data_IF_091612782485
#
_entry.id   IF_091612782485
#
_cell.length_a   1.000
_cell.length_b   1.000
_cell.length_c   1.000
_cell.angle_alpha   90.00
_cell.angle_beta   90.00
_cell.angle_gamma   90.00
#
_symmetry.space_group_name_H-M   'P 1'
#
loop_
_entity.id
_entity.type
_entity.pdbx_description
1 polymer ?
#
# COMPACT_ATOMS: atom_id res chain seq x y z
N UNK A 1 5.65 -0.46 21.55
CA UNK A 1 5.30 0.94 22.25
C UNK A 1 4.21 1.09 21.67
N UNK A 2 2.96 1.34 22.36
CA UNK A 2 1.60 2.02 21.37
C UNK A 2 1.81 3.07 22.53
N UNK A 3 1.69 4.39 21.69
CA UNK A 3 1.57 6.08 22.06
C UNK A 3 0.26 6.33 22.28
N UNK A 4 -0.44 5.47 22.07
CA UNK A 4 -1.98 5.61 22.35
C UNK A 4 -2.49 4.85 23.27
N UNK A 5 -2.73 5.38 24.55
CA UNK A 5 -3.42 5.09 25.96
C UNK A 5 -4.30 4.38 25.14
N UNK A 6 -5.33 3.43 26.18
CA UNK A 6 -6.40 2.75 25.79
C UNK A 6 -7.71 2.99 26.01
N UNK A 7 -7.63 4.12 27.05
CA UNK A 7 -9.05 4.58 26.72
C UNK A 7 -8.89 5.52 24.83
N UNK A 8 -8.17 6.10 24.65
CA UNK A 8 -8.16 6.90 23.14
C UNK A 8 -8.23 5.59 22.38
N UNK A 9 -8.07 4.64 22.45
CA UNK A 9 -8.09 3.45 21.59
C UNK A 9 -9.65 2.82 21.55
N UNK A 10 -10.05 2.75 22.66
CA UNK A 10 -11.94 2.36 23.07
C UNK A 10 -12.58 3.69 22.76
N UNK A 11 -12.12 4.91 22.87
CA UNK A 11 -12.91 5.42 22.15
C UNK A 11 -13.12 5.76 20.72
N UNK A 12 -11.76 5.91 19.73
CA UNK A 12 -11.36 5.41 18.60
C UNK A 12 -12.75 4.41 18.04
N UNK A 13 -12.43 3.38 18.64
CA UNK A 13 -13.53 2.06 18.21
C UNK A 13 -14.40 2.28 18.09
N UNK A 14 -15.40 2.91 19.48
CA UNK A 14 -16.64 2.62 19.64
C UNK A 14 -16.85 4.22 18.92
N UNK A 15 -16.54 5.06 17.76
CA UNK A 15 -16.74 6.13 16.93
C UNK A 15 -16.56 5.15 15.29
N UNK A 16 -16.03 4.08 15.46
CA UNK A 16 -15.89 3.27 14.06
C UNK A 16 -16.90 1.95 13.82
N UNK A 17 -17.34 1.52 15.25
CA UNK A 17 -18.57 0.74 15.09
C UNK A 17 -19.63 1.91 15.22
N UNK A 18 -19.89 3.11 15.95
CA UNK A 18 -21.35 3.78 14.97
C UNK A 18 -21.52 3.84 13.18
N UNK A 19 -20.52 3.64 13.00
CA UNK A 19 -20.12 4.05 11.38
C UNK A 19 -21.08 2.26 10.72
N UNK A 20 -21.81 2.62 9.65
CA UNK A 20 -22.31 1.19 8.65
C UNK A 20 -20.60 0.50 8.22
N UNK A 21 -21.24 -0.72 8.11
CA UNK A 21 -20.14 -1.37 7.15
C UNK A 21 -19.49 -0.82 6.14
N UNK A 22 -20.46 -0.23 5.14
CA UNK A 22 -20.02 0.43 3.68
C UNK A 22 -19.41 0.96 4.33
N UNK A 23 -19.35 2.16 4.97
CA UNK A 23 -18.90 3.62 5.39
C UNK A 23 -17.11 3.08 5.80
N UNK A 24 -16.91 1.77 6.66
CA UNK A 24 -15.78 1.58 6.85
C UNK A 24 -15.15 0.84 6.11
N UNK A 25 -15.86 0.08 5.35
CA UNK A 25 -14.55 -0.52 3.79
C UNK A 25 -14.64 0.37 3.49
N UNK A 26 -15.23 1.72 2.72
CA UNK A 26 -14.82 2.69 1.98
C UNK A 26 -13.59 3.91 2.59
N UNK A 27 -13.60 3.58 3.88
CA UNK A 27 -12.38 4.15 4.77
C UNK A 27 -11.11 3.45 4.38
N UNK A 28 -11.54 2.11 4.71
CA UNK A 28 -10.12 1.20 4.58
C UNK A 28 -9.65 1.35 3.02
N UNK A 29 -10.70 1.17 1.90
CA UNK A 29 -10.52 1.56 0.45
C UNK A 29 -9.77 2.92 0.24
N UNK A 30 -9.99 4.07 1.32
CA UNK A 30 -9.12 5.15 0.93
C UNK A 30 -7.91 5.28 1.54
N UNK A 31 -8.02 4.42 2.97
CA UNK A 31 -6.58 4.35 3.59
C UNK A 31 -5.69 4.11 2.73
N UNK A 32 -6.08 2.76 1.79
CA UNK A 32 -4.98 2.32 0.93
C UNK A 32 -4.43 3.16 -0.04
N UNK A 33 -5.67 3.98 -0.49
CA UNK A 33 -5.57 4.60 -2.02
C UNK A 33 -4.54 5.77 -1.54
N UNK A 34 -4.75 6.02 -0.22
CA UNK A 34 -3.53 7.49 -0.14
C UNK A 34 -2.51 6.65 0.28
N UNK A 35 -2.32 5.76 1.24
CA UNK A 35 -1.10 5.00 1.45
C UNK A 35 0.08 4.75 0.20
N UNK A 36 -0.95 4.16 -1.02
CA UNK A 36 -0.62 3.24 -2.16
C UNK A 36 -0.02 5.28 -3.17
N UNK A 37 -0.71 6.22 -3.16
CA UNK A 37 -0.56 7.49 -3.24
C UNK A 37 1.26 8.33 -3.04
N UNK A 38 1.15 8.23 -1.64
CA UNK A 38 2.68 8.39 -1.13
C UNK A 38 3.36 7.80 -1.08
N UNK A 39 3.22 6.59 -1.59
CA UNK A 39 4.62 5.87 -1.59
C UNK A 39 4.69 5.76 -3.37
N UNK A 40 4.12 5.68 -3.91
CA UNK A 40 4.39 6.57 -5.76
C UNK A 40 5.18 7.90 -5.87
N UNK A 41 4.48 8.59 -5.09
CA UNK A 41 5.26 10.32 -4.87
C UNK A 41 6.86 10.02 -4.04
N UNK A 42 7.04 9.11 -3.38
CA UNK A 42 8.09 9.06 -2.89
C UNK A 42 9.07 8.18 -3.81
N UNK A 43 8.58 7.28 -4.70
CA UNK A 43 9.14 6.63 -5.49
C UNK A 43 9.89 7.63 -6.76
N UNK A 44 8.55 8.31 -7.30
CA UNK A 44 9.30 9.64 -8.08
C UNK A 44 10.25 10.53 -7.58
N UNK A 45 9.81 11.06 -6.74
CA UNK A 45 11.17 12.04 -5.90
C UNK A 45 12.26 11.03 -5.93
N UNK A 46 12.70 10.06 -5.84
CA UNK A 46 13.74 9.12 -5.86
C UNK A 46 14.29 9.10 -7.28
N UNK A 47 13.26 8.63 -7.88
CA UNK A 47 13.85 8.73 -9.45
C UNK A 47 12.88 9.13 -10.42
N UNK A 48 13.20 10.93 -11.04
CA UNK A 48 11.89 11.82 -11.67
C UNK A 48 11.83 10.79 -13.34
N UNK A 49 12.94 10.18 -13.64
CA UNK A 49 12.78 9.19 -14.51
C UNK A 49 11.91 7.79 -14.62
N UNK A 50 11.99 8.02 -13.42
CA UNK A 50 11.16 6.13 -13.12
C UNK A 50 10.25 6.03 -14.60
N UNK A 51 10.37 4.63 -15.09
CA UNK A 51 9.45 3.98 -15.85
C UNK A 51 7.97 3.56 -15.05
N UNK A 52 6.89 3.71 -15.29
CA UNK A 52 5.48 2.97 -14.91
C UNK A 52 6.10 1.70 -14.85
N UNK A 53 6.82 0.57 -14.90
CA UNK A 53 7.58 -0.56 -14.75
C UNK A 53 7.99 -0.47 -13.61
N UNK A 54 8.94 0.73 -13.05
CA UNK A 54 9.76 0.79 -12.30
C UNK A 54 9.27 1.05 -10.86
N UNK A 55 7.97 2.28 -10.88
CA UNK A 55 6.90 2.24 -10.00
C UNK A 55 6.54 1.19 -9.87
N UNK A 56 5.56 0.59 -10.78
CA UNK A 56 4.61 -1.25 -10.23
C UNK A 56 5.75 -1.66 -9.39
N UNK A 57 6.94 -2.14 -9.99
CA UNK A 57 8.35 -2.81 -9.39
C UNK A 57 8.25 -2.24 -7.60
N UNK A 58 8.12 -1.12 -7.50
CA UNK A 58 8.65 -0.22 -6.16
C UNK A 58 7.43 -0.45 -5.65
N UNK A 59 5.96 -0.15 -5.94
CA UNK A 59 4.79 -0.11 -5.01
C UNK A 59 4.64 -1.91 -4.71
N UNK A 60 5.06 -2.81 -5.22
CA UNK A 60 4.87 -4.06 -5.00
C UNK A 60 6.00 -4.58 -3.95
N UNK A 61 7.19 -3.46 -3.91
CA UNK A 61 8.47 -4.14 -3.02
C UNK A 61 7.95 -3.37 -1.15
N UNK A 62 7.56 -2.62 -2.09
CA UNK A 62 7.01 -0.86 -0.28
C UNK A 62 5.72 -1.70 0.18
N UNK A 63 4.98 -2.71 -0.19
CA UNK A 63 3.50 -3.08 0.05
C UNK A 63 3.78 -4.83 0.54
N UNK A 64 4.48 -5.53 0.17
CA UNK A 64 4.00 -6.97 -0.40
C UNK A 64 5.52 -7.58 -0.02
N UNK A 65 6.38 -6.60 -0.42
CA UNK A 65 7.61 -7.87 -0.80
C UNK A 65 8.51 -8.37 0.48
N UNK A 66 7.92 -7.81 1.67
CA UNK A 66 8.34 -8.76 2.73
C UNK A 66 7.80 -9.64 3.13
N UNK A 67 6.54 -10.03 2.13
CA UNK A 67 5.69 -11.20 2.70
C UNK A 67 5.43 -12.41 1.30
N UNK A 68 6.79 -12.68 0.76
CA UNK A 68 7.47 -13.19 -0.49
C UNK A 68 9.07 -13.76 0.36
N UNK A 69 9.17 -15.08 -0.22
CA UNK A 69 10.80 -15.08 -0.37
C UNK A 69 11.25 -14.37 -1.33
N UNK A 70 12.66 -15.25 -1.36
CA UNK A 70 13.46 -14.76 -2.51
C UNK A 70 13.16 -14.67 -3.83
N UNK A 71 12.60 -16.01 -4.40
CA UNK A 71 12.35 -16.47 -5.39
C UNK A 71 10.89 -16.27 -6.29
N UNK A 72 9.90 -16.40 -5.34
CA UNK A 72 8.47 -15.90 -5.56
C UNK A 72 8.38 -14.45 -5.60
N UNK A 73 9.39 -13.37 -4.67
CA UNK A 73 9.27 -12.20 -5.19
C UNK A 73 10.49 -11.70 -6.62
N UNK A 74 10.86 -12.59 -7.01
CA UNK A 74 11.91 -12.17 -8.47
C UNK A 74 10.80 -12.91 -9.64
N UNK A 75 10.20 -13.93 -9.35
CA UNK A 75 8.82 -14.39 -10.46
C UNK A 75 8.26 -13.12 -10.32
N UNK A 76 7.61 -12.71 -9.62
CA UNK A 76 6.39 -11.42 -9.06
C UNK A 76 7.46 -10.04 -10.07
N UNK A 77 8.35 -9.65 -9.52
CA UNK A 77 8.90 -8.47 -10.42
C UNK A 77 9.31 -8.80 -12.01
N UNK A 78 9.71 -10.08 -12.04
CA UNK A 78 9.37 -10.54 -13.71
C UNK A 78 8.12 -10.46 -14.44
N UNK A 79 7.03 -10.90 -13.69
CA UNK A 79 5.78 -10.75 -14.16
C UNK A 79 5.19 -9.14 -14.30
N UNK A 80 5.61 -8.10 -13.52
CA UNK A 80 5.47 -6.67 -12.91
C UNK A 80 6.25 -6.52 -14.90
N UNK A 81 7.13 -7.00 -15.02
CA UNK A 81 8.01 -6.50 -16.07
C UNK A 81 7.39 -6.67 -17.56
N UNK A 82 7.09 -7.81 -17.57
CA UNK A 82 6.16 -8.36 -18.79
C UNK A 82 4.82 -7.84 -19.18
N UNK A 83 3.97 -7.49 -17.90
CA UNK A 83 3.13 -7.26 -18.06
C UNK A 83 2.56 -5.51 -18.49
N UNK A 84 3.68 -4.73 -18.12
CA UNK A 84 3.92 -3.46 -19.00
C UNK A 84 4.09 -3.20 -20.07
N UNK A 85 4.36 -4.49 -20.91
CA UNK A 85 4.40 -4.17 -22.32
C UNK A 85 3.44 -4.40 -23.29
N UNK A 86 2.55 -4.73 -22.67
CA UNK A 86 0.80 -5.29 -23.20
C UNK A 86 0.05 -4.10 -22.93
N UNK A 87 0.50 -2.96 -22.90
CA UNK A 87 -0.30 -1.61 -22.57
C UNK A 87 0.04 -0.72 -23.11
#
# INVERSE_FOLDING_TARGET
>A
MNDTPPEVEERYRAMLLQRTGEERLIMGCTMRDTARAMVEASLREQDPNATVKTIRKGVFLRFYGHEFDGETRAKILAAIESAAHRS
#
